data_IF_610609271565
#
_entry.id   IF_610609271565
#
_cell.length_a   1.000
_cell.length_b   1.000
_cell.length_c   1.000
_cell.angle_alpha   90.00
_cell.angle_beta   90.00
_cell.angle_gamma   90.00
#
_symmetry.space_group_name_H-M   'P 1'
#
loop_
_entity.id
_entity.type
_entity.pdbx_description
1 polymer ?
#
# COMPACT_ATOMS: atom_id res chain seq x y z
N UNK A 1 -12.32 0.87 8.14
CA UNK A 1 -13.25 1.70 7.17
C UNK A 1 -14.93 2.10 7.83
N UNK A 2 -15.61 3.26 7.56
CA UNK A 2 -16.53 3.77 8.19
C UNK A 2 -18.15 2.99 7.43
N UNK A 3 -18.74 2.52 8.22
CA UNK A 3 -20.36 2.80 7.46
C UNK A 3 -20.99 3.18 6.62
N UNK A 4 -20.17 4.43 6.08
CA UNK A 4 -20.53 5.05 4.77
C UNK A 4 -20.76 4.06 3.44
N UNK A 5 -19.17 3.20 3.68
CA UNK A 5 -18.77 3.13 1.79
C UNK A 5 -19.57 1.55 1.44
N UNK A 6 -20.41 0.69 2.58
CA UNK A 6 -21.72 -0.26 2.16
C UNK A 6 -22.96 0.58 1.59
N UNK A 7 -23.29 1.70 2.29
CA UNK A 7 -24.23 2.52 1.97
C UNK A 7 -24.30 3.33 0.80
N UNK A 8 -22.94 3.71 0.32
CA UNK A 8 -23.07 4.94 -0.60
C UNK A 8 -23.03 3.85 -1.94
N UNK A 9 -22.45 2.16 -2.03
CA UNK A 9 -22.54 1.32 -2.75
C UNK A 9 -23.62 1.05 -3.04
N UNK A 10 -24.63 0.21 -1.75
CA UNK A 10 -25.92 0.17 -2.16
C UNK A 10 -26.66 1.50 -2.60
N UNK A 11 -26.63 2.51 -2.73
CA UNK A 11 -27.03 3.18 -3.28
C UNK A 11 -27.05 3.50 -4.59
N UNK A 12 -25.24 3.54 -4.79
CA UNK A 12 -25.00 3.36 -6.21
C UNK A 12 -25.49 2.13 -7.27
N UNK A 13 -25.75 0.82 -6.64
CA UNK A 13 -26.30 -0.34 -7.47
C UNK A 13 -28.02 0.10 -7.63
N UNK A 14 -28.83 0.70 -6.12
CA UNK A 14 -29.60 1.13 -6.49
C UNK A 14 -30.48 1.91 -7.70
N UNK A 15 -29.49 2.98 -7.60
CA UNK A 15 -29.71 3.96 -8.84
C UNK A 15 -29.21 3.31 -10.52
N UNK A 16 -28.43 2.74 -10.41
CA UNK A 16 -27.76 1.58 -11.12
C UNK A 16 -29.42 0.65 -12.00
N UNK A 17 -29.77 0.02 -11.56
CA UNK A 17 -31.03 -0.99 -11.44
C UNK A 17 -32.02 0.10 -12.24
N UNK A 18 -32.60 1.66 -12.11
CA UNK A 18 -33.43 2.33 -12.26
C UNK A 18 -32.62 3.17 -13.37
N UNK A 19 -31.74 3.57 -13.82
CA UNK A 19 -31.02 4.87 -14.48
C UNK A 19 -30.61 3.36 -15.95
N UNK A 20 -30.20 2.22 -15.52
CA UNK A 20 -28.77 1.73 -16.16
C UNK A 20 -27.53 2.41 -16.30
N UNK A 21 -27.29 2.72 -14.97
CA UNK A 21 -25.59 3.48 -15.03
C UNK A 21 -25.23 3.38 -13.74
N UNK A 22 -24.12 2.66 -13.81
CA UNK A 22 -23.56 2.81 -12.47
C UNK A 22 -21.91 3.52 -13.03
N UNK A 23 -21.83 3.46 -14.01
CA UNK A 23 -20.31 4.60 -13.77
C UNK A 23 -20.69 6.28 -14.17
N UNK A 24 -19.97 7.00 -13.58
CA UNK A 24 -19.91 8.21 -13.71
C UNK A 24 -18.69 8.89 -13.45
N UNK A 25 -17.89 8.35 -13.16
CA UNK A 25 -16.51 8.56 -13.38
C UNK A 25 -15.52 8.04 -14.24
N UNK A 26 -14.59 9.07 -14.65
CA UNK A 26 -13.63 8.32 -15.72
C UNK A 26 -12.12 9.23 -15.16
N UNK A 27 -11.33 8.36 -14.22
CA UNK A 27 -9.83 7.90 -14.80
C UNK A 27 -8.72 8.34 -15.70
N UNK A 28 -7.58 8.87 -16.08
CA UNK A 28 -7.20 8.55 -17.11
C UNK A 28 -5.35 8.44 -16.63
N UNK A 29 -5.47 7.36 -16.91
CA UNK A 29 -4.01 6.70 -16.27
C UNK A 29 -2.82 6.64 -17.72
N UNK A 30 -1.62 5.85 -17.30
CA UNK A 30 -0.75 5.66 -18.11
C UNK A 30 -0.86 3.99 -17.66
N UNK A 31 -0.86 3.39 -18.99
CA UNK A 31 -0.69 1.83 -19.06
C UNK A 31 0.63 1.13 -19.15
N UNK A 32 1.99 2.26 -19.72
CA UNK A 32 3.21 1.47 -20.22
C UNK A 32 4.37 2.17 -20.70
N UNK A 33 5.31 1.29 -20.22
CA UNK A 33 6.80 1.91 -20.88
C UNK A 33 7.07 1.99 -22.31
N UNK A 34 7.31 3.72 -22.79
CA UNK A 34 7.91 3.17 -24.31
C UNK A 34 8.69 2.95 -24.60
N UNK A 35 9.35 2.43 -25.81
CA UNK A 35 10.60 3.07 -26.32
C UNK A 35 11.36 3.89 -26.29
N UNK A 36 10.85 5.19 -26.49
CA UNK A 36 11.15 6.45 -26.25
C UNK A 36 11.83 6.64 -24.61
N UNK A 37 11.45 5.90 -23.85
CA UNK A 37 11.83 5.60 -22.11
C UNK A 37 10.76 6.80 -21.62
N UNK A 38 10.07 7.22 -22.35
CA UNK A 38 8.92 7.78 -21.54
C UNK A 38 7.63 6.86 -21.40
N UNK A 39 6.86 7.39 -20.10
CA UNK A 39 5.23 6.58 -19.88
C UNK A 39 4.28 7.29 -20.75
N UNK A 40 3.67 6.30 -21.52
CA UNK A 40 2.53 6.46 -22.51
C UNK A 40 1.35 5.47 -22.43
N UNK A 41 0.49 5.54 -23.56
CA UNK A 41 -0.52 4.80 -23.87
C UNK A 41 -1.63 4.77 -22.29
N UNK A 42 -2.52 6.72 -22.54
CA UNK A 42 -3.24 6.40 -21.92
C UNK A 42 -4.54 6.02 -22.21
N UNK A 43 -5.24 5.45 -20.76
CA UNK A 43 -6.04 4.40 -20.39
C UNK A 43 -6.95 4.62 -19.62
N UNK A 44 -8.11 5.00 -20.17
CA UNK A 44 -9.48 5.23 -19.37
C UNK A 44 -9.91 3.81 -17.74
N UNK A 45 -9.78 4.33 -16.98
CA UNK A 45 -10.90 3.54 -15.65
C UNK A 45 -11.51 4.02 -15.31
N UNK A 46 -13.00 3.30 -14.98
CA UNK A 46 -14.05 3.73 -14.58
C UNK A 46 -14.40 3.43 -12.78
N UNK A 47 -15.03 4.59 -12.87
CA UNK A 47 -15.63 4.34 -11.45
C UNK A 47 -16.78 5.01 -10.86
N UNK A 48 -17.64 4.78 -9.60
CA UNK A 48 -18.53 5.79 -9.04
C UNK A 48 -18.37 6.12 -8.31
N UNK A 49 -18.65 7.83 -8.72
CA UNK A 49 -18.30 9.04 -7.84
C UNK A 49 -19.04 9.10 -6.10
N UNK A 50 -20.01 8.60 -5.65
CA UNK A 50 -20.07 8.41 -4.58
C UNK A 50 -19.65 7.41 -3.90
N UNK A 51 -18.96 5.87 -4.44
CA UNK A 51 -18.58 4.91 -4.20
C UNK A 51 -17.26 5.33 -3.64
N UNK A 52 -16.59 6.03 -4.39
CA UNK A 52 -14.88 6.80 -4.32
C UNK A 52 -14.71 7.94 -3.10
N UNK A 53 -16.14 8.63 -3.12
CA UNK A 53 -16.00 9.67 -2.17
C UNK A 53 -16.34 9.19 -0.65
N UNK A 54 -17.33 7.63 -1.01
CA UNK A 54 -16.92 7.25 0.15
C UNK A 54 -16.16 6.10 0.89
N UNK A 55 -14.90 6.36 0.22
CA UNK A 55 -13.56 5.46 0.74
C UNK A 55 -12.67 6.26 1.32
N UNK A 56 -12.81 7.87 1.20
CA UNK A 56 -11.71 8.45 1.81
C UNK A 56 -11.62 9.54 0.92
N UNK A 57 -11.39 10.61 2.09
CA UNK A 57 -11.29 12.17 1.92
C UNK A 57 -10.05 12.36 0.76
N UNK A 58 -9.51 11.39 0.58
CA UNK A 58 -8.50 11.87 -0.77
C UNK A 58 -9.70 12.15 -2.27
N UNK A 59 -11.04 11.17 -2.26
CA UNK A 59 -11.13 11.20 -2.92
C UNK A 59 -12.31 12.20 -3.33
N UNK A 60 -12.48 12.67 -1.92
CA UNK A 60 -13.63 13.51 -1.51
C UNK A 60 -13.48 14.75 -2.34
N UNK A 61 -11.92 15.59 -2.22
CA UNK A 61 -10.90 16.32 -2.32
C UNK A 61 -11.51 16.12 -3.63
N UNK A 62 -10.22 15.49 -4.44
CA UNK A 62 -9.95 14.94 -5.81
C UNK A 62 -11.51 15.23 -6.77
N UNK A 63 -12.81 14.72 -6.21
CA UNK A 63 -14.22 14.85 -7.29
C UNK A 63 -14.99 15.82 -6.56
N UNK A 64 -14.03 16.67 -5.92
CA UNK A 64 -15.08 18.20 -5.61
C UNK A 64 -15.24 18.96 -7.10
N UNK A 65 -15.91 19.57 -7.34
CA UNK A 65 -16.72 20.05 -8.75
C UNK A 65 -15.21 21.09 -9.36
N UNK A 66 -14.49 21.60 -8.47
CA UNK A 66 -13.35 22.35 -9.04
C UNK A 66 -11.78 21.19 -9.65
N UNK A 67 -11.96 20.29 -9.22
CA UNK A 67 -10.43 19.04 -9.65
C UNK A 67 -11.13 17.93 -10.80
N UNK A 68 -12.49 17.89 -10.83
CA UNK A 68 -12.71 16.45 -11.74
C UNK A 68 -13.17 16.75 -12.99
N UNK A 69 -12.58 17.76 -14.00
CA UNK A 69 -12.72 18.45 -15.01
C UNK A 69 -11.81 18.56 -15.94
N UNK A 70 -10.83 17.84 -15.98
CA UNK A 70 -9.42 17.99 -16.47
C UNK A 70 -9.79 16.43 -17.59
N UNK A 71 -9.98 16.63 -18.50
CA UNK A 71 -10.11 16.08 -19.77
C UNK A 71 -9.25 15.48 -20.91
N UNK A 72 -7.38 15.92 -19.91
CA UNK A 72 -6.55 16.37 -21.19
C UNK A 72 -5.73 15.91 -20.26
N UNK A 73 -4.72 14.59 -20.84
CA UNK A 73 -3.58 13.70 -20.26
C UNK A 73 -2.60 14.12 -21.59
N UNK A 74 -1.41 14.20 -21.59
CA UNK A 74 -0.45 14.45 -22.68
C UNK A 74 -0.34 12.40 -23.04
N UNK A 75 0.02 12.32 -24.59
CA UNK A 75 0.05 11.18 -25.10
C UNK A 75 1.42 10.48 -24.33
N UNK A 76 2.38 10.96 -24.03
CA UNK A 76 3.60 10.76 -22.71
C UNK A 76 3.84 11.23 -22.03
N UNK A 77 4.40 11.12 -21.59
CA UNK A 77 5.16 11.89 -20.16
C UNK A 77 6.48 11.49 -20.15
N UNK A 78 7.75 12.35 -19.43
CA UNK A 78 9.12 12.34 -18.68
C UNK A 78 8.70 12.49 -17.60
N UNK A 79 8.04 12.84 -17.25
CA UNK A 79 7.49 13.50 -15.29
C UNK A 79 6.51 12.16 -14.85
N UNK A 80 6.84 11.42 -15.12
CA UNK A 80 6.06 9.86 -14.39
C UNK A 80 7.06 9.95 -13.24
N UNK A 81 6.08 10.43 -12.20
CA UNK A 81 6.52 10.20 -10.80
C UNK A 81 7.19 9.04 -10.09
N UNK A 82 7.20 7.86 -10.59
CA UNK A 82 7.53 6.61 -9.83
C UNK A 82 8.03 5.34 -11.20
N UNK A 83 9.04 5.83 -11.17
CA UNK A 83 10.42 4.95 -11.94
C UNK A 83 10.50 3.85 -11.71
N UNK A 84 9.83 3.44 -10.45
CA UNK A 84 10.11 1.26 -10.25
C UNK A 84 8.55 1.37 -10.59
N UNK A 85 7.55 1.30 -11.35
CA UNK A 85 6.41 1.32 -11.17
C UNK A 85 6.17 -0.10 -11.82
N UNK A 86 6.13 -1.42 -11.61
CA UNK A 86 6.24 -2.65 -12.07
C UNK A 86 4.65 -3.21 -13.31
N UNK A 87 3.56 -2.68 -12.56
CA UNK A 87 2.28 -2.13 -13.25
C UNK A 87 2.62 -1.93 -15.09
N UNK A 88 3.41 -0.74 -15.04
CA UNK A 88 3.17 -0.39 -16.46
C UNK A 88 4.05 -1.34 -17.18
N UNK A 89 3.27 -2.02 -18.34
CA UNK A 89 3.39 -2.80 -19.46
C UNK A 89 4.66 -2.44 -20.41
N UNK A 90 5.41 -3.56 -20.62
CA UNK A 90 7.06 -2.70 -21.53
C UNK A 90 6.48 -2.67 -23.35
N UNK A 91 6.49 -2.04 -23.48
CA UNK A 91 6.27 -1.81 -25.28
C UNK A 91 6.74 -2.29 -26.13
N UNK A 92 6.74 -3.88 -26.41
CA UNK A 92 7.67 -4.14 -27.06
C UNK A 92 7.08 -4.17 -28.91
N UNK A 93 7.09 -2.54 -28.81
CA UNK A 93 7.31 -2.28 -30.28
C UNK A 93 6.29 -2.99 -31.41
N UNK A 94 5.06 -3.72 -30.61
CA UNK A 94 3.98 -3.70 -31.59
C UNK A 94 3.35 -2.53 -32.56
N UNK A 95 2.91 -2.70 -33.76
CA UNK A 95 2.56 -1.55 -34.68
C UNK A 95 1.06 -0.87 -33.65
N UNK A 96 0.98 0.34 -34.22
CA UNK A 96 -0.66 1.00 -33.41
C UNK A 96 -1.82 0.70 -34.27
N UNK A 97 -2.09 -1.12 -33.44
CA UNK A 97 -3.46 -1.58 -33.88
C UNK A 97 -4.85 -1.29 -32.51
N UNK A 98 -5.57 -0.18 -33.61
CA UNK A 98 -6.54 0.47 -32.90
C UNK A 98 -6.79 0.52 -31.19
N UNK A 99 -5.95 1.87 -31.07
CA UNK A 99 -6.54 2.99 -29.87
C UNK A 99 -7.82 3.60 -30.66
N UNK A 100 -9.05 3.90 -30.41
CA UNK A 100 -9.83 4.91 -30.63
C UNK A 100 -9.52 6.09 -30.19
N UNK A 101 -8.71 7.21 -30.60
CA UNK A 101 -7.90 8.47 -30.45
C UNK A 101 -8.05 9.08 -31.67
N UNK A 102 -9.71 9.82 -31.68
CA UNK A 102 -9.58 10.63 -32.78
C UNK A 102 -8.81 11.66 -32.30
N UNK A 103 -7.75 12.25 -33.14
CA UNK A 103 -7.42 12.91 -32.98
C UNK A 103 -8.04 14.51 -33.34
N UNK A 104 -8.38 15.18 -32.84
CA UNK A 104 -8.66 16.48 -33.21
C UNK A 104 -7.70 17.27 -33.41
N UNK A 105 -7.52 17.83 -34.42
CA UNK A 105 -6.36 18.42 -35.08
C UNK A 105 -7.39 19.40 -35.63
N UNK A 106 -6.70 20.76 -34.90
CA UNK A 106 -7.81 22.40 -35.03
C UNK A 106 -7.37 22.69 -36.50
N UNK A 107 -8.16 22.87 -37.46
CA UNK A 107 -7.69 22.89 -38.48
C UNK A 107 -7.00 24.04 -38.93
N UNK A 108 -6.77 25.12 -38.05
CA UNK A 108 -5.97 26.45 -38.29
C UNK A 108 -4.73 26.90 -38.20
N UNK A 109 -3.78 25.70 -37.91
CA UNK A 109 -1.83 26.00 -38.10
C UNK A 109 -1.66 25.30 -39.05
N UNK A 110 -1.65 25.83 -40.51
CA UNK A 110 -1.16 25.43 -41.97
C UNK A 110 -0.56 26.74 -41.63
N UNK A 111 1.29 26.27 -41.77
CA UNK A 111 2.77 27.14 -42.23
C UNK A 111 3.35 28.14 -41.04
N UNK A 112 3.92 27.52 -40.21
CA UNK A 112 5.32 28.13 -39.56
C UNK A 112 6.33 27.58 -39.41
N UNK A 113 7.07 26.83 -40.17
CA UNK A 113 8.69 26.95 -39.79
C UNK A 113 9.27 26.67 -38.75
N UNK A 114 9.99 25.83 -38.33
CA UNK A 114 11.07 25.63 -37.39
C UNK A 114 11.81 26.52 -36.17
N UNK A 115 11.06 25.76 -35.09
CA UNK A 115 11.72 26.17 -34.03
C UNK A 115 10.63 25.89 -32.99
N UNK A 116 10.34 24.93 -32.41
CA UNK A 116 9.45 24.40 -31.26
C UNK A 116 9.89 23.76 -30.04
N UNK A 117 10.46 24.29 -28.96
CA UNK A 117 10.31 23.53 -27.15
C UNK A 117 9.34 22.27 -27.40
N UNK A 118 9.81 21.52 -27.15
CA UNK A 118 9.31 20.04 -26.35
C UNK A 118 7.92 20.72 -25.87
N UNK A 119 7.14 20.63 -26.32
CA UNK A 119 5.70 21.39 -25.71
C UNK A 119 4.52 19.43 -25.87
N UNK A 120 4.35 18.91 -24.80
CA UNK A 120 3.62 17.94 -25.10
C UNK A 120 2.31 17.36 -25.81
N UNK A 121 2.49 16.80 -26.54
CA UNK A 121 0.97 16.40 -27.67
C UNK A 121 -0.02 16.17 -26.47
N UNK A 122 -0.85 16.77 -26.47
CA UNK A 122 -2.15 16.77 -25.71
C UNK A 122 -2.97 16.00 -26.23
N UNK A 123 -3.65 15.37 -25.58
CA UNK A 123 -4.76 13.75 -26.26
C UNK A 123 -5.70 14.44 -25.49
N UNK A 124 -6.81 14.84 -26.05
CA UNK A 124 -8.69 14.98 -25.67
C UNK A 124 -9.08 13.79 -25.72
N UNK A 125 -9.47 13.01 -24.88
CA UNK A 125 -10.33 11.17 -24.95
C UNK A 125 -11.22 11.65 -25.02
N UNK A 126 -12.26 11.08 -25.87
CA UNK A 126 -13.76 11.25 -25.97
C UNK A 126 -13.93 10.84 -24.60
N UNK A 127 -14.92 11.82 -23.72
CA UNK A 127 -15.35 11.76 -23.02
C UNK A 127 -16.37 11.08 -23.03
N UNK A 128 -17.41 9.76 -22.09
CA UNK A 128 -18.61 8.94 -22.04
C UNK A 128 -19.37 9.40 -21.87
N UNK A 129 -20.65 9.83 -22.29
CA UNK A 129 -21.66 10.48 -22.84
C UNK A 129 -22.48 10.99 -21.04
N UNK A 130 -21.95 9.54 -20.35
CA UNK A 130 -22.43 9.43 -19.19
C UNK A 130 -21.87 10.16 -17.98
N UNK A 131 -20.58 10.66 -18.11
CA UNK A 131 -19.32 10.83 -17.20
C UNK A 131 -19.63 12.21 -16.35
N UNK A 132 -19.63 12.21 -15.68
CA UNK A 132 -19.57 13.45 -14.71
C UNK A 132 -17.82 14.12 -14.34
N UNK A 133 -17.23 12.84 -14.37
CA UNK A 133 -16.00 13.87 -13.09
C UNK A 133 -15.29 12.45 -14.04
N UNK A 134 -14.37 14.15 -14.77
CA UNK A 134 -13.22 13.30 -15.80
C UNK A 134 -12.03 13.55 -14.86
N UNK A 135 -10.78 12.77 -14.55
CA UNK A 135 -9.51 12.79 -14.02
C UNK A 135 -8.63 12.66 -14.31
N UNK A 136 -7.39 12.90 -14.17
CA UNK A 136 -5.85 12.93 -14.57
C UNK A 136 -5.29 11.99 -13.33
N UNK A 137 -4.61 11.16 -13.92
CA UNK A 137 -3.89 10.56 -12.43
C UNK A 137 -2.60 10.23 -13.32
N UNK A 138 -0.97 11.03 -13.34
CA UNK A 138 -0.28 10.85 -13.74
C UNK A 138 1.05 9.91 -13.51
N UNK A 139 0.57 9.70 -12.18
CA UNK A 139 1.93 8.97 -11.28
C UNK A 139 1.72 7.60 -10.61
N UNK A 140 0.10 7.06 -11.23
CA UNK A 140 -0.17 5.71 -11.29
C UNK A 140 -0.41 4.69 -12.39
N UNK A 141 0.13 3.61 -12.12
CA UNK A 141 -0.14 2.58 -13.35
C UNK A 141 -2.06 2.24 -13.61
N UNK A 142 -2.21 2.31 -14.60
CA UNK A 142 -3.50 2.21 -14.52
C UNK A 142 -4.33 0.81 -14.12
N UNK A 143 -3.42 -0.29 -14.21
CA UNK A 143 -3.37 -1.75 -13.49
C UNK A 143 -3.42 -1.65 -12.32
N UNK A 144 -2.76 -0.68 -11.53
CA UNK A 144 -2.55 -0.71 -10.03
C UNK A 144 -3.95 0.08 -10.06
N UNK A 145 -4.61 1.24 -10.59
CA UNK A 145 -5.55 1.94 -10.19
C UNK A 145 -7.20 1.06 -10.30
N UNK A 146 -6.94 0.43 -11.41
CA UNK A 146 -8.24 -0.29 -12.05
C UNK A 146 -8.23 -1.59 -10.37
N UNK A 147 -7.13 -2.39 -10.27
CA UNK A 147 -7.01 -2.96 -8.83
C UNK A 147 -7.61 -2.18 -7.70
N UNK A 148 -7.11 -0.71 -7.39
CA UNK A 148 -7.78 0.18 -6.21
C UNK A 148 -9.06 0.13 -6.28
N UNK A 149 -9.47 0.23 -7.59
CA UNK A 149 -10.99 0.66 -7.93
C UNK A 149 -12.02 -0.72 -7.50
N UNK A 150 -11.34 -1.91 -7.75
CA UNK A 150 -11.99 -3.27 -7.65
C UNK A 150 -11.92 -3.63 -6.21
N UNK A 151 -10.89 -3.33 -5.50
CA UNK A 151 -10.53 -3.01 -4.00
C UNK A 151 -12.05 -2.93 -3.21
N UNK A 152 -12.29 -1.16 -3.61
CA UNK A 152 -12.85 0.09 -3.08
C UNK A 152 -14.31 -0.69 -2.86
N UNK A 153 -14.84 -1.07 -4.57
CA UNK A 153 -15.98 -1.78 -4.42
C UNK A 153 -16.53 -3.45 -3.77
N UNK A 154 -15.08 -4.36 -3.41
CA UNK A 154 -15.53 -5.60 -3.02
C UNK A 154 -14.80 -5.77 -2.15
N UNK A 155 -14.17 -5.51 -1.41
CA UNK A 155 -12.67 -5.67 -0.45
C UNK A 155 -11.63 -6.30 -0.82
N UNK A 156 -11.78 -6.86 -2.09
CA UNK A 156 -10.79 -7.99 -2.67
C UNK A 156 -9.51 -6.82 -3.38
N UNK A 157 -8.37 -7.57 -3.37
CA UNK A 157 -7.19 -7.55 -3.67
C UNK A 157 -6.67 -9.13 -4.00
N UNK A 158 -5.95 -8.82 -5.28
CA UNK A 158 -5.18 -9.76 -5.61
C UNK A 158 -3.17 -9.37 -6.02
N UNK A 159 -2.24 -9.53 -5.61
CA UNK A 159 -1.53 -9.07 -6.07
C UNK A 159 -0.16 -10.29 -7.16
N UNK A 160 -0.07 -9.22 -8.03
CA UNK A 160 1.55 -10.08 -8.39
C UNK A 160 2.63 -10.25 -7.54
N UNK A 161 3.02 -11.84 -8.00
CA UNK A 161 4.64 -11.89 -7.57
C UNK A 161 5.66 -10.56 -7.81
N UNK A 162 6.84 -10.48 -7.07
CA UNK A 162 7.82 -9.73 -6.60
C UNK A 162 8.39 -10.03 -8.02
N UNK A 163 9.17 -8.98 -8.88
CA UNK A 163 9.96 -9.03 -9.61
C UNK A 163 11.36 -9.78 -9.73
N UNK A 164 11.87 -9.63 -7.73
CA UNK A 164 12.75 -10.00 -7.19
C UNK A 164 12.51 -11.65 -7.20
N UNK A 165 11.26 -12.24 -7.38
CA UNK A 165 11.03 -13.40 -7.37
C UNK A 165 11.20 -14.23 -8.95
N UNK A 166 11.61 -13.66 -9.87
CA UNK A 166 11.88 -13.54 -11.23
C UNK A 166 10.96 -13.52 -12.29
N UNK A 167 11.83 -12.40 -13.63
CA UNK A 167 10.72 -12.04 -14.56
C UNK A 167 9.41 -13.30 -15.12
N UNK A 168 10.03 -14.09 -15.46
CA UNK A 168 9.69 -15.52 -16.00
C UNK A 168 8.13 -16.14 -15.20
N UNK A 169 8.38 -15.89 -14.07
CA UNK A 169 7.66 -16.94 -13.13
C UNK A 169 6.66 -15.34 -12.85
N UNK A 170 7.05 -14.54 -12.71
CA UNK A 170 6.00 -13.42 -12.59
C UNK A 170 5.00 -13.08 -13.69
N UNK A 171 5.44 -13.07 -15.35
CA UNK A 171 4.59 -13.00 -16.47
C UNK A 171 3.84 -14.40 -16.26
N UNK A 172 4.11 -15.69 -15.99
CA UNK A 172 3.83 -16.64 -16.36
C UNK A 172 2.64 -16.71 -14.97
N UNK A 173 2.46 -16.34 -13.73
CA UNK A 173 1.39 -16.06 -12.92
C UNK A 173 0.26 -14.88 -13.59
N UNK A 174 0.77 -14.12 -13.81
CA UNK A 174 -0.36 -12.56 -13.93
C UNK A 174 -0.51 -13.45 -15.42
N UNK A 175 0.17 -13.89 -16.67
CA UNK A 175 -1.00 -14.33 -17.70
C UNK A 175 -1.89 -15.49 -17.14
N UNK A 176 -1.57 -16.59 -16.51
CA UNK A 176 -1.86 -17.56 -15.64
C UNK A 176 -3.61 -16.88 -15.27
N UNK A 177 -3.52 -16.37 -14.31
CA UNK A 177 -4.04 -15.30 -13.50
C UNK A 177 -5.12 -14.20 -14.73
N UNK A 178 -4.69 -14.41 -15.52
CA UNK A 178 -6.07 -13.61 -16.51
C UNK A 178 -6.84 -14.10 -17.12
N UNK A 179 -5.84 -15.26 -17.04
CA UNK A 179 -7.11 -16.37 -18.20
C UNK A 179 -7.68 -17.43 -17.01
N UNK A 180 -7.80 -17.49 -16.16
CA UNK A 180 -8.36 -17.89 -15.35
C UNK A 180 -9.37 -16.80 -14.42
N UNK A 181 -9.12 -15.97 -14.87
CA UNK A 181 -10.30 -14.71 -14.12
C UNK A 181 -10.46 -13.34 -15.00
N UNK A 182 -11.15 -14.12 -16.38
CA UNK A 182 -10.82 -13.25 -17.57
C UNK A 182 -12.22 -11.64 -17.60
N UNK A 183 -12.78 -12.01 -15.89
CA UNK A 183 -13.69 -10.67 -15.83
C UNK A 183 -13.02 -9.81 -14.54
N UNK A 184 -11.71 -10.35 -13.88
CA UNK A 184 -11.17 -9.88 -12.78
C UNK A 184 -10.10 -8.34 -13.14
N UNK A 185 -10.32 -7.73 -12.70
CA UNK A 185 -8.55 -6.73 -12.50
C UNK A 185 -7.23 -7.38 -12.85
N UNK A 186 -6.28 -6.96 -13.76
CA UNK A 186 -4.98 -7.49 -13.64
C UNK A 186 -4.21 -7.42 -12.56
N UNK A 187 -3.46 -8.38 -11.87
CA UNK A 187 -2.71 -8.26 -11.02
C UNK A 187 -2.08 -6.66 -11.04
N UNK A 188 -1.91 -6.50 -9.88
CA UNK A 188 -0.59 -5.32 -9.66
C UNK A 188 0.20 -5.77 -8.57
N UNK A 189 1.03 -4.76 -8.68
CA UNK A 189 2.22 -5.10 -7.29
C UNK A 189 1.69 -4.41 -6.23
N UNK A 190 2.25 -5.47 -5.39
CA UNK A 190 1.92 -4.94 -4.05
C UNK A 190 2.89 -3.51 -3.36
N UNK A 191 4.08 -3.50 -4.30
CA UNK A 191 5.05 -2.08 -3.34
C UNK A 191 4.27 -0.54 -4.69
N UNK A 192 3.76 -1.14 -5.44
CA UNK A 192 2.50 -0.04 -6.33
C UNK A 192 1.55 0.28 -5.35
N UNK A 193 0.86 -0.58 -4.83
CA UNK A 193 -0.26 -0.56 -4.31
C UNK A 193 0.00 0.13 -2.84
N UNK A 194 0.87 -0.44 -2.13
CA UNK A 194 1.18 0.02 -1.10
C UNK A 194 1.41 1.79 -1.15
N UNK A 195 2.41 2.27 -2.28
CA UNK A 195 2.67 3.64 -2.53
C UNK A 195 1.33 4.14 -2.74
N UNK A 196 0.63 3.81 -3.37
CA UNK A 196 -0.96 4.59 -3.84
C UNK A 196 -1.98 4.25 -2.71
N UNK A 197 -1.85 3.21 -1.55
CA UNK A 197 -2.63 2.87 -0.58
C UNK A 197 -2.49 3.98 0.52
N UNK A 198 -1.29 4.24 0.43
CA UNK A 198 -0.86 5.32 1.26
C UNK A 198 -1.00 6.82 1.08
N UNK A 199 -0.79 7.28 -0.13
CA UNK A 199 -0.90 8.16 -0.89
C UNK A 199 -2.82 8.83 -1.01
N UNK A 200 -3.33 7.50 -0.88
CA UNK A 200 -4.75 8.03 -0.93
C UNK A 200 -5.67 7.76 0.83
N UNK A 201 -4.77 7.04 1.68
CA UNK A 201 -5.04 6.77 3.30
C UNK A 201 -6.03 5.37 3.60
N UNK A 202 -5.61 4.86 2.65
CA UNK A 202 -6.84 3.48 2.43
C UNK A 202 -5.69 2.76 3.67
N UNK A 203 -5.52 3.05 4.88
CA UNK A 203 -4.93 2.24 5.79
C UNK A 203 -4.58 0.61 5.94
N UNK A 204 -6.09 -0.37 5.53
CA UNK A 204 -6.60 -1.51 5.16
C UNK A 204 -5.88 -1.77 4.43
N UNK A 205 -5.91 -1.47 3.23
CA UNK A 205 -5.34 -1.87 1.30
C UNK A 205 -3.51 -1.60 1.68
N UNK A 206 -3.07 -0.60 2.39
CA UNK A 206 -1.63 -0.48 2.63
C UNK A 206 -0.97 -1.52 3.63
N UNK A 207 -1.99 -1.97 4.77
CA UNK A 207 -1.78 -2.95 5.41
C UNK A 207 -1.56 -3.99 4.98
N UNK A 208 -2.57 -4.74 4.48
CA UNK A 208 -2.99 -5.92 3.29
C UNK A 208 -1.48 -6.08 1.64
N UNK A 209 -1.34 -4.82 1.25
CA UNK A 209 -0.35 -4.75 0.40
C UNK A 209 1.24 -4.51 1.31
N UNK A 210 1.78 -4.75 2.48
CA UNK A 210 2.05 -4.48 3.31
C UNK A 210 2.50 -6.23 3.57
N UNK A 211 1.75 -7.23 4.48
CA UNK A 211 2.05 -8.20 4.78
C UNK A 211 2.42 -9.24 3.18
N UNK A 212 1.53 -8.72 2.12
CA UNK A 212 1.64 -9.54 0.94
C UNK A 212 3.58 -9.45 0.77
N UNK A 213 3.74 -7.85 0.72
CA UNK A 213 5.35 -7.93 0.94
C UNK A 213 6.13 -8.56 1.41
N UNK A 214 5.94 -8.36 2.65
CA UNK A 214 6.66 -9.52 3.58
C UNK A 214 6.02 -11.07 3.61
N UNK A 215 5.60 -11.62 3.08
CA UNK A 215 5.04 -12.88 2.62
C UNK A 215 6.05 -13.20 1.46
N UNK A 216 6.19 -12.40 0.36
CA UNK A 216 6.71 -12.60 -0.90
C UNK A 216 8.19 -12.05 -0.75
N UNK A 217 9.04 -11.26 0.39
CA UNK A 217 10.26 -10.84 0.49
C UNK A 217 10.97 -12.12 0.14
N UNK A 218 12.21 -12.44 -0.68
CA UNK A 218 13.15 -13.46 -0.81
C UNK A 218 13.78 -13.32 0.26
N UNK A 219 14.29 -14.42 1.07
CA UNK A 219 15.97 -14.43 1.94
C UNK A 219 17.11 -13.99 0.92
N UNK A 220 17.21 -14.23 -0.19
CA UNK A 220 18.59 -14.23 -0.68
C UNK A 220 18.28 -12.65 -1.22
N UNK A 221 17.53 -12.19 -1.67
CA UNK A 221 17.51 -10.76 -2.07
C UNK A 221 16.92 -9.68 -1.25
N UNK A 222 16.76 -9.72 0.29
CA UNK A 222 16.88 -9.01 1.16
C UNK A 222 17.32 -7.93 1.33
N UNK A 223 18.51 -7.89 1.11
CA UNK A 223 19.57 -6.99 0.79
C UNK A 223 19.46 -6.22 0.10
N UNK A 224 18.64 -6.57 -1.87
CA UNK A 224 18.95 -5.59 -2.92
C UNK A 224 17.82 -4.69 -2.81
N UNK A 225 16.70 -5.99 -1.45
CA UNK A 225 15.66 -4.78 -1.13
C UNK A 225 15.47 -3.52 -0.02
N UNK A 226 16.35 -3.72 1.34
CA UNK A 226 16.79 -2.88 1.81
C UNK A 226 17.29 -1.97 1.41
N UNK A 227 18.42 -1.92 0.68
CA UNK A 227 19.17 -1.15 -0.14
C UNK A 227 18.38 -0.32 -1.43
N UNK A 228 17.50 -1.12 -1.78
CA UNK A 228 16.62 -0.27 -2.81
C UNK A 228 16.15 1.13 -2.27
N UNK A 229 15.87 1.93 -3.64
CA UNK A 229 15.05 3.57 -3.96
C UNK A 229 13.92 3.21 -3.26
N UNK A 230 13.03 2.10 -2.93
CA UNK A 230 11.78 2.06 -2.65
C UNK A 230 11.91 2.06 -1.15
N UNK A 231 12.42 0.88 -0.42
CA UNK A 231 12.80 0.56 0.80
C UNK A 231 12.92 2.68 1.33
N UNK A 232 14.11 3.34 0.57
CA UNK A 232 14.17 4.53 0.99
C UNK A 232 13.46 5.50 1.40
N UNK A 233 12.32 5.39 0.40
CA UNK A 233 11.00 6.22 1.04
C UNK A 233 10.41 6.05 1.66
N UNK A 234 10.13 5.18 2.03
CA UNK A 234 8.96 3.78 3.09
C UNK A 234 9.39 3.38 4.33
N UNK A 235 10.01 4.15 5.34
CA UNK A 235 10.33 4.09 6.53
C UNK A 235 9.77 2.32 7.37
N UNK A 236 8.52 2.27 7.19
CA UNK A 236 7.59 1.08 7.95
C UNK A 236 8.35 -0.36 7.21
N UNK A 237 8.54 0.10 5.84
CA UNK A 237 8.89 -1.32 4.74
C UNK A 237 10.36 -1.42 5.06
N UNK A 238 11.41 -0.58 5.08
CA UNK A 238 12.59 -0.43 5.65
C UNK A 238 12.76 -1.12 6.69
N UNK A 239 11.93 -0.85 7.94
CA UNK A 239 12.30 -1.25 9.28
C UNK A 239 11.77 -2.85 9.37
N UNK A 240 10.58 -3.24 8.93
CA UNK A 240 10.33 -4.37 8.53
C UNK A 240 11.06 -5.54 7.97
N UNK A 241 11.77 -4.89 6.60
CA UNK A 241 12.98 -5.66 6.36
C UNK A 241 14.11 -5.94 7.19
N UNK A 242 14.65 -4.68 7.56
CA UNK A 242 15.67 -4.51 8.56
C UNK A 242 15.46 -5.58 9.61
N UNK A 243 14.34 -5.62 10.50
CA UNK A 243 13.82 -6.75 11.73
C UNK A 243 14.15 -8.03 10.88
N UNK A 244 13.51 -8.58 9.42
CA UNK A 244 13.43 -9.50 9.43
C UNK A 244 15.02 -10.27 8.83
N UNK A 245 15.68 -9.29 8.84
CA UNK A 245 17.37 -9.22 8.01
C UNK A 245 18.17 -9.56 9.47
N UNK A 246 17.60 -8.82 10.68
CA UNK A 246 18.76 -9.04 11.54
C UNK A 246 17.96 -10.00 12.61
N UNK A 247 17.32 -10.01 12.72
CA UNK A 247 16.46 -11.22 13.63
C UNK A 247 16.40 -13.10 13.01
N UNK A 248 16.69 -13.05 11.83
CA UNK A 248 17.35 -14.68 11.42
C UNK A 248 18.83 -14.27 11.51
N UNK A 249 19.36 -16.37 11.89
CA UNK A 249 20.74 -16.03 11.61
C UNK A 249 21.85 -16.00 10.00
N UNK A 250 22.26 -14.78 10.19
CA UNK A 250 22.67 -14.07 9.01
C UNK A 250 23.69 -15.12 8.28
N UNK A 251 23.38 -16.14 7.72
CA UNK A 251 24.13 -16.76 6.51
C UNK A 251 26.15 -16.18 6.22
N UNK A 252 26.63 -16.56 6.03
CA UNK A 252 27.74 -16.24 5.60
C UNK A 252 28.00 -15.73 4.06
N UNK A 253 27.10 -15.78 3.31
CA UNK A 253 26.74 -15.42 2.02
C UNK A 253 25.99 -13.86 2.29
N UNK A 254 24.90 -13.52 2.79
CA UNK A 254 24.52 -12.74 3.12
C UNK A 254 25.24 -11.61 4.37
N UNK A 255 26.49 -11.99 5.16
CA UNK A 255 27.64 -10.94 5.81
C UNK A 255 28.33 -10.46 4.15
N UNK A 256 28.24 -11.29 3.70
CA UNK A 256 29.60 -10.84 2.62
C UNK A 256 28.79 -9.80 1.36
N UNK A 257 27.40 -10.32 1.24
CA UNK A 257 26.59 -9.39 0.74
C UNK A 257 26.30 -7.99 1.34
N UNK A 258 26.20 -7.83 2.02
CA UNK A 258 26.20 -6.84 2.76
C UNK A 258 27.41 -6.08 3.32
N UNK A 259 28.51 -6.74 3.21
CA UNK A 259 29.66 -6.25 3.37
C UNK A 259 29.74 -5.10 1.83
N UNK A 260 29.54 -6.09 1.00
CA UNK A 260 29.44 -5.59 -0.37
C UNK A 260 28.84 -4.31 -0.69
N UNK A 261 27.35 -4.30 -0.14
CA UNK A 261 26.50 -3.17 -0.41
C UNK A 261 27.05 -1.55 0.44
N UNK A 262 27.74 -2.27 1.48
CA UNK A 262 28.40 -1.08 2.52
C UNK A 262 29.38 -0.51 1.44
N UNK A 263 30.30 -1.28 1.16
CA UNK A 263 31.41 -0.84 -0.15
C UNK A 263 30.40 0.05 -1.49
N UNK A 264 29.86 -0.47 -1.61
CA UNK A 264 28.99 0.32 -3.03
C UNK A 264 28.28 1.63 -2.37
N UNK A 265 27.69 1.54 -1.35
CA UNK A 265 27.12 2.80 -0.24
C UNK A 265 28.48 3.59 -0.25
N UNK A 266 29.99 3.44 0.52
CA UNK A 266 31.15 4.20 0.63
C UNK A 266 31.52 4.84 -0.58
N UNK A 267 31.36 4.44 -1.85
CA UNK A 267 31.59 4.27 -3.38
C UNK A 267 30.93 5.67 -3.81
N UNK A 268 29.76 6.22 -3.04
CA UNK A 268 28.16 7.16 -3.47
C UNK A 268 27.65 6.24 -4.66
N UNK A 269 27.80 4.77 -5.11
CA UNK A 269 26.94 3.81 -5.81
C UNK A 269 25.07 3.70 -5.42
N UNK A 270 25.38 4.36 -4.18
CA UNK A 270 23.94 4.22 -3.65
C UNK A 270 23.66 5.16 -2.83
N UNK A 271 22.98 6.28 -3.32
CA UNK A 271 22.82 7.35 -2.63
C UNK A 271 21.91 7.68 -1.63
N UNK A 272 20.83 6.37 -1.76
CA UNK A 272 19.57 6.51 -1.03
C UNK A 272 19.78 5.83 0.45
N UNK A 273 20.64 4.79 0.25
CA UNK A 273 21.49 3.90 1.42
C UNK A 273 21.35 4.22 2.71
N UNK A 274 21.44 5.85 2.88
CA UNK A 274 21.83 6.41 4.01
C UNK A 274 20.63 5.88 5.03
N UNK A 275 19.24 5.98 4.71
CA UNK A 275 17.94 5.46 5.90
C UNK A 275 18.03 3.76 6.58
N UNK A 276 18.68 3.17 5.06
CA UNK A 276 18.83 1.59 5.70
C UNK A 276 20.41 1.32 6.65
N UNK A 277 21.28 2.30 6.38
CA UNK A 277 22.33 1.94 7.11
C UNK A 277 21.79 2.74 8.61
N UNK A 278 21.22 3.67 8.55
CA UNK A 278 20.65 4.01 9.83
C UNK A 278 20.06 3.04 10.65
N UNK A 279 18.86 2.47 9.66
CA UNK A 279 17.97 1.68 10.11
C UNK A 279 18.74 0.57 10.91
N UNK A 280 19.85 0.00 10.42
CA UNK A 280 20.32 -1.23 10.45
C UNK A 280 21.36 -1.11 11.86
N UNK A 281 22.22 0.07 11.88
CA UNK A 281 22.72 0.67 13.04
C UNK A 281 21.80 0.48 14.48
N UNK A 282 20.76 1.40 14.14
CA UNK A 282 19.85 1.41 15.04
C UNK A 282 19.71 0.27 15.87
N UNK A 283 19.09 -1.07 14.86
CA UNK A 283 18.75 -2.38 15.11
C UNK A 283 19.33 -3.08 16.06
N UNK A 284 21.11 -2.86 15.47
CA UNK A 284 21.90 -3.72 16.03
C UNK A 284 22.45 -3.02 17.53
N UNK A 285 22.12 -2.03 17.43
CA UNK A 285 22.40 -0.83 19.16
C UNK A 285 21.21 -1.23 20.10
N UNK A 286 19.86 -1.50 20.04
CA UNK A 286 18.51 -1.39 20.21
C UNK A 286 18.97 -3.30 20.84
N UNK A 287 19.71 -4.41 20.30
CA UNK A 287 19.94 -5.94 20.20
C UNK A 287 20.96 -5.96 21.64
N UNK A 288 21.63 -4.76 21.42
CA UNK A 288 22.87 -4.91 22.89
C UNK A 288 21.76 -4.81 24.38
N UNK A 289 22.24 -6.12 24.69
CA UNK A 289 21.23 -5.91 26.78
C UNK A 289 22.38 -5.41 27.36
N UNK A 290 22.49 -4.10 27.72
CA UNK A 290 23.51 -3.38 28.39
C UNK A 290 22.81 -2.09 28.90
N UNK A 291 21.71 -2.42 30.22
CA UNK A 291 21.50 -1.07 30.96
C UNK A 291 20.68 -1.89 32.22
N UNK A 292 21.31 -2.80 32.84
CA UNK A 292 20.93 -2.76 34.28
C UNK A 292 21.07 -1.46 35.26
N UNK A 293 19.90 -1.59 35.78
CA UNK A 293 19.42 -0.51 36.64
C UNK A 293 20.77 -0.45 38.09
N UNK A 294 21.23 0.17 38.11
CA UNK A 294 22.21 0.56 39.56
C UNK A 294 22.21 -0.11 40.50
N UNK A 295 22.88 -0.95 41.20
CA UNK A 295 22.69 -1.28 42.41
C UNK A 295 22.52 -0.78 43.45
N UNK A 296 21.37 -0.35 43.77
CA UNK A 296 21.24 0.52 44.90
C UNK A 296 22.11 -0.14 46.37
N UNK A 297 22.85 1.01 46.42
CA UNK A 297 23.41 0.95 47.91
C UNK A 297 23.05 0.36 49.19
N UNK A 298 23.26 -0.52 49.27
CA UNK A 298 22.52 -1.14 51.48
C UNK A 298 22.75 0.02 51.90
N UNK A 299 21.90 0.46 52.51
CA UNK A 299 21.94 0.98 53.68
C UNK A 299 22.30 0.64 54.76
N UNK A 300 23.65 0.47 55.83
CA UNK A 300 23.88 0.26 56.42
C UNK A 300 23.61 -0.32 57.68
N UNK A 301 23.42 -0.89 58.77
CA UNK A 301 22.60 -1.61 60.02
C UNK A 301 22.57 -0.77 60.92
N UNK A 302 21.95 -0.29 61.87
CA UNK A 302 21.56 0.44 62.69
C UNK A 302 22.12 -0.21 64.09
N UNK A 303 23.50 -0.36 65.05
CA UNK A 303 23.16 -0.88 66.24
C UNK A 303 23.05 0.41 66.99
N UNK A 304 22.08 0.16 68.23
CA UNK A 304 22.42 0.04 69.68
C UNK A 304 22.45 0.77 70.63
N UNK A 305 21.09 1.07 71.64
CA UNK A 305 20.63 1.21 72.44
C UNK A 305 20.96 2.84 73.45
N UNK A 306 19.88 3.01 73.58
CA UNK A 306 19.36 3.24 75.48
C UNK A 306 19.41 4.58 75.57
N UNK A 307 18.36 5.40 76.49
CA UNK A 307 17.90 4.88 77.59
C UNK A 307 16.84 6.21 77.88
N UNK A 308 15.42 5.93 78.50
CA UNK A 308 14.84 6.16 79.84
C UNK A 308 14.02 7.66 79.04
N UNK A 309 13.27 8.39 79.68
CA UNK A 309 11.75 7.29 80.72
C UNK A 309 10.67 8.98 80.75
N UNK A 310 9.62 8.32 80.83
CA UNK A 310 8.51 8.54 81.55
C UNK A 310 7.24 9.33 81.00
N UNK A 311 6.18 9.01 81.40
CA UNK A 311 4.66 9.48 80.96
C UNK A 311 3.77 9.13 79.78
N UNK A 312 2.65 8.41 80.41
CA UNK A 312 1.66 8.13 80.79
C UNK A 312 0.08 8.96 80.47
N UNK A 313 -0.51 7.91 80.34
CA UNK A 313 -2.12 8.33 80.11
C UNK A 313 -2.92 8.91 78.40
N UNK A 314 -3.62 7.83 78.96
CA UNK A 314 -5.21 8.60 77.97
C UNK A 314 -5.34 7.61 76.87
N UNK A 315 -6.07 6.14 76.49
CA UNK A 315 -7.47 6.04 76.87
C UNK A 315 -8.71 6.46 76.10
N UNK A 316 -9.32 5.46 75.71
CA UNK A 316 -10.60 5.89 74.20
C UNK A 316 -10.08 4.62 72.97
N UNK A 317 -10.51 3.70 73.18
CA UNK A 317 -11.84 3.34 72.98
C UNK A 317 -13.02 4.14 71.40
N UNK A 318 -13.33 3.56 70.41
CA UNK A 318 -13.38 2.26 69.70
C UNK A 318 -14.23 2.33 68.38
N UNK A 319 -14.05 1.03 68.22
CA UNK A 319 -14.98 0.15 66.95
C UNK A 319 -16.33 1.30 66.76
N UNK A 320 -16.93 0.65 65.74
CA UNK A 320 -17.38 -0.04 64.89
C UNK A 320 -17.80 0.12 63.39
N UNK A 321 -17.85 -0.37 62.11
CA UNK A 321 -18.37 -1.23 61.64
C UNK A 321 -19.46 -0.75 61.00
N UNK A 322 -20.05 -1.89 59.63
CA UNK A 322 -19.85 -2.59 58.87
C UNK A 322 -21.09 -3.17 58.07
N UNK A 323 -20.31 -2.97 56.82
CA UNK A 323 -20.82 -4.14 55.45
C UNK A 323 -22.47 -3.85 54.92
N UNK A 324 -22.78 -4.08 54.02
CA UNK A 324 -22.89 -5.25 53.49
C UNK A 324 -23.84 -5.12 52.13
N UNK A 325 -23.35 -4.84 51.21
CA UNK A 325 -23.45 -6.26 49.83
C UNK A 325 -24.64 -5.94 48.22
N UNK A 326 -24.28 -6.12 47.33
CA UNK A 326 -25.03 -7.30 46.10
C UNK A 326 -24.58 -7.08 44.64
N UNK A 327 -23.48 -7.61 44.59
CA UNK A 327 -23.93 -8.91 43.50
C UNK A 327 -24.91 -8.85 42.92
N UNK A 328 -24.95 -9.43 41.50
CA UNK A 328 -25.35 -9.82 40.28
C UNK A 328 -24.49 -10.05 39.41
N UNK A 329 -23.87 -11.38 39.05
CA UNK A 329 -23.51 -11.46 37.93
C UNK A 329 -24.42 -12.18 36.95
N UNK A 330 -24.10 -12.46 35.85
CA UNK A 330 -24.62 -13.43 35.07
C UNK A 330 -23.50 -13.63 33.84
N UNK A 331 -23.26 -15.00 33.32
CA UNK A 331 -22.37 -15.47 32.39
C UNK A 331 -23.61 -16.52 31.49
N UNK A 332 -23.54 -16.26 30.33
CA UNK A 332 -23.30 -18.11 29.11
C UNK A 332 -23.28 -17.19 27.91
N UNK A 333 -22.17 -18.36 27.11
CA UNK A 333 -22.23 -19.60 26.55
C UNK A 333 -21.94 -19.73 25.08
N UNK A 334 -20.81 -20.46 24.51
CA UNK A 334 -21.36 -20.29 22.88
C UNK A 334 -21.55 -21.89 22.53
N UNK A 335 -22.15 -21.87 21.51
CA UNK A 335 -21.42 -23.27 20.76
C UNK A 335 -21.24 -23.11 19.85
N UNK A 336 -19.84 -23.73 18.77
CA UNK A 336 -19.80 -24.00 17.56
C UNK A 336 -19.99 -25.10 16.68
N UNK A 337 -20.00 -24.35 15.38
CA UNK A 337 -20.76 -25.93 14.25
C UNK A 337 -19.24 -24.82 12.83
N UNK A 338 -18.39 -25.96 13.03
CA UNK A 338 -18.26 -27.40 11.90
C UNK A 338 -18.80 -27.16 10.26
N UNK A 339 -17.72 -27.25 9.09
CA UNK A 339 -17.48 -27.49 8.43
C UNK A 339 -18.96 -28.92 7.35
N UNK A 340 -19.28 -28.25 6.22
CA UNK A 340 -19.18 -29.84 5.80
C UNK A 340 -17.83 -29.86 4.75
N UNK A 341 -17.54 -31.33 4.59
CA UNK A 341 -16.79 -31.80 3.47
C UNK A 341 -17.53 -32.64 2.53
N UNK A 342 -17.34 -32.06 1.01
CA UNK A 342 -18.23 -32.86 0.01
C UNK A 342 -17.22 -33.26 -1.12
N UNK A 343 -16.86 -34.56 -0.81
CA UNK A 343 -16.21 -35.57 -1.91
C UNK A 343 -17.05 -36.26 -2.49
N UNK A 344 -17.34 -36.04 -3.91
CA UNK A 344 -18.40 -37.15 -4.60
C UNK A 344 -17.66 -36.88 -5.95
N UNK A 345 -16.82 -38.49 -6.33
CA UNK A 345 -17.21 -39.21 -7.92
C UNK A 345 -17.33 -38.63 -9.15
N UNK A 346 -15.93 -38.68 -10.04
CA UNK A 346 -15.86 -39.02 -11.04
C UNK A 346 -17.04 -39.98 -11.39
N UNK A 347 -18.14 -40.35 -12.40
CA UNK A 347 -18.38 -40.95 -13.03
C UNK A 347 -18.67 -41.22 -14.60
N UNK A 348 -18.09 -41.89 -15.37
CA UNK A 348 -17.33 -42.38 -16.86
C UNK A 348 -19.11 -42.46 -17.28
N UNK A 349 -19.48 -41.81 -18.35
CA UNK A 349 -19.98 -43.04 -19.70
C UNK A 349 -19.90 -41.82 -20.66
#
# INVERSE_FOLDING_TARGET
MSNSLPTALDGALATSITTGGFVDTTYYLFSSRLSSGKIGKPRAVYANSAVMRAAGQHFQGQLSAGFATRNEIAQETADYGYDSDSDLEDDEGESPEESLVTVVVNPNDEMASENSDENPTMVQFPVPRRTKHTVVVSDVAANTWQALVFYILTGVIHFAPLRSQGLEYRMQEITQYAHDHPGLPPLCSPKSMYRLADKVGLVDLKNLAMKDLEEKLPRIKILDEIFSKYSSVFPEILMAQVNYFCDEEISQTSRLSLQQKIRSVTKGELPHATNALMAMLQKVSDSRPGASPEPQAAKPPAEGLGERSAGSWGLGQSASETRLFGFGSASSTTPAASLPTSTTKVRRR
#
